data_IF_345485723968
#
_entry.id   IF_345485723968
#
_cell.length_a   1.000
_cell.length_b   1.000
_cell.length_c   1.000
_cell.angle_alpha   90.00
_cell.angle_beta   90.00
_cell.angle_gamma   90.00
#
_symmetry.space_group_name_H-M   'P 1'
#
loop_
_entity.id
_entity.type
_entity.pdbx_description
1 polymer ?
#
# COMPACT_ATOMS: atom_id res chain seq x y z
N UNK A 1 2.71 -28.39 -12.33
CA UNK A 1 3.22 -27.94 -13.44
C UNK A 1 2.35 -27.90 -14.60
N UNK A 2 2.08 -26.15 -15.01
CA UNK A 2 1.37 -26.54 -16.71
C UNK A 2 2.26 -26.11 -17.50
N UNK A 3 2.36 -26.57 -18.56
CA UNK A 3 3.08 -26.40 -19.50
C UNK A 3 2.05 -26.06 -21.15
N UNK A 4 2.44 -24.71 -21.67
CA UNK A 4 1.81 -24.62 -22.68
C UNK A 4 2.44 -24.45 -23.78
N UNK A 5 2.04 -24.44 -25.08
CA UNK A 5 2.85 -24.86 -26.00
C UNK A 5 2.54 -22.99 -26.75
N UNK A 6 3.23 -22.45 -27.36
CA UNK A 6 3.15 -21.26 -27.72
C UNK A 6 3.98 -21.13 -29.33
N UNK A 7 3.54 -20.34 -30.25
CA UNK A 7 4.80 -19.82 -31.30
C UNK A 7 5.53 -19.00 -31.19
N UNK A 8 6.52 -18.61 -31.53
CA UNK A 8 7.30 -17.64 -31.44
C UNK A 8 6.82 -16.45 -31.13
N UNK A 9 6.04 -16.22 -32.08
CA UNK A 9 5.11 -14.67 -32.21
C UNK A 9 4.87 -14.66 -31.16
N UNK A 10 3.46 -15.50 -30.41
CA UNK A 10 2.72 -15.65 -29.31
C UNK A 10 3.63 -15.93 -27.79
N UNK A 11 5.21 -16.30 -27.88
CA UNK A 11 5.95 -15.91 -27.02
C UNK A 11 6.50 -14.38 -26.93
N UNK A 12 7.00 -13.66 -27.80
CA UNK A 12 7.13 -12.44 -28.18
C UNK A 12 5.94 -11.02 -27.79
N UNK A 13 4.96 -11.65 -27.90
CA UNK A 13 3.51 -10.81 -27.48
C UNK A 13 3.47 -11.14 -26.51
N UNK A 14 3.64 -12.00 -25.48
CA UNK A 14 3.38 -12.35 -23.67
C UNK A 14 4.70 -11.71 -22.84
N UNK A 15 6.01 -11.31 -23.35
CA UNK A 15 7.13 -11.05 -22.82
C UNK A 15 6.85 -9.63 -23.39
N UNK A 16 6.12 -8.75 -24.17
CA UNK A 16 6.05 -7.39 -24.34
C UNK A 16 4.97 -6.97 -23.35
N UNK A 17 4.28 -7.95 -23.19
CA UNK A 17 3.10 -7.83 -22.12
C UNK A 17 3.48 -7.51 -21.03
N UNK A 18 4.61 -8.64 -20.25
CA UNK A 18 4.65 -9.24 -19.14
C UNK A 18 5.02 -7.40 -17.95
N UNK A 19 5.56 -6.52 -19.17
CA UNK A 19 6.38 -5.36 -18.46
C UNK A 19 7.83 -5.46 -18.04
N UNK A 20 8.29 -6.92 -17.67
CA UNK A 20 9.89 -6.75 -17.20
C UNK A 20 9.43 -7.87 -15.96
N UNK A 21 8.09 -8.02 -16.00
CA UNK A 21 7.83 -9.27 -14.86
C UNK A 21 8.46 -10.72 -14.72
N UNK A 22 8.71 -11.64 -14.13
CA UNK A 22 8.52 -13.35 -14.11
C UNK A 22 7.32 -13.27 -15.43
N UNK A 23 7.63 -13.95 -16.64
CA UNK A 23 6.31 -14.48 -17.20
C UNK A 23 5.39 -15.27 -16.67
N UNK A 24 6.23 -16.11 -15.88
CA UNK A 24 5.09 -17.44 -15.09
C UNK A 24 4.27 -16.76 -14.06
N UNK A 25 4.90 -15.91 -13.38
CA UNK A 25 3.96 -14.95 -12.17
C UNK A 25 2.74 -13.79 -13.15
N UNK A 26 3.11 -13.58 -13.62
CA UNK A 26 2.50 -12.54 -14.32
C UNK A 26 0.78 -13.44 -15.49
N UNK A 27 1.40 -14.21 -15.72
CA UNK A 27 0.51 -15.01 -16.57
C UNK A 27 -0.13 -15.81 -15.56
N UNK A 28 0.08 -15.97 -14.56
CA UNK A 28 -0.80 -16.57 -13.00
C UNK A 28 -1.93 -15.83 -12.90
N UNK A 29 -1.36 -14.51 -12.73
CA UNK A 29 -2.23 -12.80 -12.21
C UNK A 29 -3.08 -12.79 -13.40
N UNK A 30 -2.64 -13.01 -14.40
CA UNK A 30 -3.78 -12.38 -15.73
C UNK A 30 -5.06 -13.97 -15.12
N UNK A 31 -4.36 -14.77 -15.34
CA UNK A 31 -5.66 -15.99 -15.59
C UNK A 31 -6.03 -16.01 -14.00
N UNK A 32 -5.75 -16.00 -13.48
CA UNK A 32 -6.82 -15.66 -11.75
C UNK A 32 -7.52 -14.84 -11.71
N UNK A 33 -7.36 -13.76 -12.51
CA UNK A 33 -8.22 -12.34 -12.36
C UNK A 33 -7.38 -11.57 -11.29
N UNK A 34 -6.40 -12.14 -10.61
CA UNK A 34 -5.91 -11.33 -9.73
C UNK A 34 -5.61 -9.69 -9.71
N UNK A 35 -6.78 -8.87 -8.85
CA UNK A 35 -6.82 -7.59 -8.75
C UNK A 35 -5.03 -7.17 -8.40
N UNK A 36 -4.56 -6.60 -9.99
CA UNK A 36 -3.36 -5.88 -10.36
C UNK A 36 -3.45 -5.01 -8.66
N UNK A 37 -2.35 -5.21 -7.94
CA UNK A 37 -2.62 -3.90 -6.77
C UNK A 37 -2.28 -2.64 -7.61
N UNK A 38 -3.04 -1.95 -7.45
CA UNK A 38 -3.07 -0.58 -7.77
C UNK A 38 -2.28 0.14 -7.07
N UNK A 39 -0.64 0.11 -7.08
CA UNK A 39 0.22 1.07 -6.56
C UNK A 39 -0.37 2.36 -7.65
N UNK A 40 -1.17 3.23 -7.18
CA UNK A 40 -1.72 4.46 -7.80
C UNK A 40 -0.68 5.31 -7.06
N UNK A 41 -0.09 6.07 -8.17
CA UNK A 41 0.66 6.94 -7.77
C UNK A 41 -0.14 7.69 -6.35
N UNK A 42 0.51 7.65 -5.46
CA UNK A 42 -0.16 8.25 -4.28
C UNK A 42 -0.26 9.94 -5.22
N UNK A 43 -1.25 10.74 -5.03
CA UNK A 43 -1.16 12.00 -5.01
C UNK A 43 0.02 12.68 -4.56
N UNK A 44 1.05 13.60 -5.16
CA UNK A 44 2.26 13.88 -4.72
C UNK A 44 0.83 14.79 -4.03
N UNK A 45 1.57 14.96 -2.69
CA UNK A 45 1.29 15.23 -1.08
C UNK A 45 2.43 16.19 -1.14
N UNK A 46 1.74 17.71 -0.92
CA UNK A 46 2.90 18.78 -0.82
C UNK A 46 3.74 18.59 0.31
N UNK A 47 4.71 18.48 0.87
CA UNK A 47 5.42 18.32 1.91
C UNK A 47 4.85 19.23 2.90
N UNK A 48 4.48 20.20 2.85
CA UNK A 48 3.46 20.99 4.04
C UNK A 48 2.13 19.61 4.40
N UNK A 49 1.72 19.36 3.43
CA UNK A 49 0.79 18.17 4.09
C UNK A 49 0.77 17.06 4.71
N UNK A 50 1.97 16.57 4.23
CA UNK A 50 3.10 15.16 4.83
C UNK A 50 3.02 15.54 6.25
N UNK A 51 3.89 16.97 6.32
CA UNK A 51 4.34 17.34 7.96
C UNK A 51 2.83 17.22 9.25
N UNK A 52 1.80 17.92 8.48
CA UNK A 52 0.63 18.06 9.05
C UNK A 52 -0.15 16.74 9.53
N UNK A 53 0.06 15.87 8.21
CA UNK A 53 -0.62 14.39 8.61
C UNK A 53 0.41 14.00 9.69
N UNK A 54 1.58 14.04 9.73
CA UNK A 54 2.91 13.67 10.94
C UNK A 54 2.68 14.44 12.34
N UNK A 55 2.72 15.88 12.36
CA UNK A 55 1.93 16.20 13.39
C UNK A 55 0.36 15.97 14.26
N UNK A 56 -0.62 15.67 13.25
CA UNK A 56 -1.61 14.93 13.74
C UNK A 56 -1.68 13.45 14.55
N UNK A 57 -0.68 12.62 13.82
CA UNK A 57 -0.13 11.13 14.14
C UNK A 57 0.50 11.47 15.64
N UNK A 58 1.10 12.42 15.84
CA UNK A 58 2.07 12.69 17.03
C UNK A 58 1.12 12.91 18.08
N UNK A 59 0.36 13.79 17.69
CA UNK A 59 -0.74 14.43 18.64
C UNK A 59 -1.56 12.68 19.30
N UNK A 60 -1.87 12.39 18.55
CA UNK A 60 -2.74 10.99 18.51
C UNK A 60 -1.69 9.96 19.42
N UNK A 61 -0.96 9.98 18.70
CA UNK A 61 0.22 8.53 19.62
C UNK A 61 0.27 9.41 20.94
N UNK A 62 0.72 10.34 21.31
CA UNK A 62 0.55 11.20 22.80
C UNK A 62 -0.60 10.92 23.58
N UNK A 63 -2.08 11.10 23.18
CA UNK A 63 -2.76 10.90 23.88
C UNK A 63 -3.38 9.35 24.10
N UNK A 64 -2.72 8.64 23.18
CA UNK A 64 -3.06 7.40 23.34
C UNK A 64 -1.97 7.02 24.77
N UNK A 65 -0.89 6.99 24.45
CA UNK A 65 0.03 6.93 25.44
C UNK A 65 -0.44 7.63 26.97
N UNK A 66 -0.94 8.27 26.90
CA UNK A 66 -1.34 8.95 28.20
C UNK A 66 -2.36 8.19 28.76
N UNK A 67 -3.51 7.75 27.42
CA UNK A 67 -4.44 7.01 28.39
C UNK A 67 -3.99 5.73 28.89
N UNK A 68 -2.89 5.64 28.05
CA UNK A 68 -2.58 3.60 28.35
C UNK A 68 -1.87 3.53 29.41
N UNK A 69 -1.18 4.67 30.17
CA UNK A 69 0.03 4.75 31.05
C UNK A 69 -0.78 5.01 31.90
N UNK A 70 -2.31 5.59 32.60
CA UNK A 70 -2.74 5.95 33.57
C UNK A 70 -2.13 7.31 33.98
N UNK A 71 -1.56 7.75 33.58
CA UNK A 71 -0.74 8.78 33.75
C UNK A 71 -2.19 10.37 33.34
N UNK A 72 -2.93 10.77 34.15
CA UNK A 72 -4.20 11.38 33.89
C UNK A 72 -3.76 12.73 34.94
N UNK A 73 -3.00 14.11 35.08
CA UNK A 73 -3.41 15.06 35.97
C UNK A 73 -4.63 15.73 35.79
N UNK A 74 -4.69 16.21 36.98
CA UNK A 74 -5.80 16.77 37.17
C UNK A 74 -6.73 17.56 36.06
N UNK A 75 -6.04 18.23 35.33
CA UNK A 75 -5.55 19.01 34.35
C UNK A 75 -6.32 18.70 32.81
N UNK A 76 -6.51 17.25 32.91
CA UNK A 76 -6.20 16.25 31.52
C UNK A 76 -7.93 15.90 31.89
N UNK A 77 -8.86 16.34 33.01
CA UNK A 77 -9.65 15.83 33.85
C UNK A 77 -10.92 16.85 32.85
N UNK A 78 -11.98 16.33 32.03
CA UNK A 78 -13.19 17.13 31.56
C UNK A 78 -14.03 16.60 32.85
N UNK A 79 -14.41 17.69 32.98
CA UNK A 79 -15.63 17.78 34.19
C UNK A 79 -16.55 17.61 33.65
N UNK A 80 -17.01 16.54 33.50
CA UNK A 80 -19.07 16.28 33.28
C UNK A 80 -20.02 16.30 33.97
#
# INVERSE_FOLDING_TARGET
>A
MLTIRVSDEEHARLLERCEGKRLAEWMRRVWLGEPVARTGKLPTLSPPLLRHLAAIGNNLNQTARKVNSGHWSSIDRVHV
#
